data_IF_299485456767
#
_entry.id   IF_299485456767
#
_cell.length_a   1.000
_cell.length_b   1.000
_cell.length_c   1.000
_cell.angle_alpha   90.00
_cell.angle_beta   90.00
_cell.angle_gamma   90.00
#
_symmetry.space_group_name_H-M   'P 1'
#
loop_
_entity.id
_entity.type
_entity.pdbx_description
1 polymer ?
#
# COMPACT_ATOMS: atom_id res chain seq x y z
N UNK A 1 -21.30 -14.38 -16.99
CA UNK A 1 -21.09 -15.08 -15.15
C UNK A 1 -20.85 -16.98 -15.86
N UNK A 2 -22.26 -17.36 -15.93
CA UNK A 2 -22.33 -18.81 -16.75
C UNK A 2 -20.80 -19.44 -17.60
N UNK A 3 -20.55 -18.35 -18.65
CA UNK A 3 -19.43 -18.49 -19.76
C UNK A 3 -18.66 -18.55 -19.05
N UNK A 4 -17.82 -17.85 -17.95
CA UNK A 4 -16.48 -17.52 -17.41
C UNK A 4 -16.82 -19.06 -16.31
N UNK A 5 -17.10 -19.30 -15.41
CA UNK A 5 -17.55 -20.23 -14.91
C UNK A 5 -16.99 -21.99 -15.44
N UNK A 6 -18.02 -22.04 -16.37
CA UNK A 6 -17.55 -23.09 -17.52
C UNK A 6 -15.83 -22.99 -17.71
N UNK A 7 -15.29 -22.24 -18.03
CA UNK A 7 -14.35 -22.16 -18.65
C UNK A 7 -12.98 -22.22 -17.51
N UNK A 8 -13.64 -21.67 -16.29
CA UNK A 8 -12.75 -21.86 -15.08
C UNK A 8 -12.58 -23.42 -14.73
N UNK A 9 -13.98 -24.08 -14.95
CA UNK A 9 -13.84 -25.20 -14.63
C UNK A 9 -13.68 -26.56 -15.49
N UNK A 10 -13.42 -26.31 -16.90
CA UNK A 10 -12.66 -26.65 -17.84
C UNK A 10 -10.99 -26.88 -17.71
N UNK A 11 -10.62 -25.29 -17.31
CA UNK A 11 -9.22 -25.57 -16.99
C UNK A 11 -8.99 -25.92 -15.48
N UNK A 12 -9.75 -26.15 -14.87
CA UNK A 12 -9.50 -26.92 -13.55
C UNK A 12 -9.10 -25.56 -12.54
N UNK A 13 -9.41 -24.34 -12.81
CA UNK A 13 -9.26 -23.24 -11.77
C UNK A 13 -10.01 -23.11 -10.79
N UNK A 14 -10.76 -23.86 -10.43
CA UNK A 14 -12.56 -23.51 -9.70
C UNK A 14 -12.01 -23.24 -8.52
N UNK A 15 -11.17 -24.68 -8.49
CA UNK A 15 -10.69 -24.53 -6.30
C UNK A 15 -9.44 -23.22 -5.88
N UNK A 16 -8.46 -23.30 -7.08
CA UNK A 16 -7.54 -22.50 -7.25
C UNK A 16 -8.23 -20.75 -6.62
N UNK A 17 -9.06 -20.62 -7.45
CA UNK A 17 -9.32 -18.99 -7.15
C UNK A 17 -10.53 -19.26 -6.09
N UNK A 18 -11.26 -19.88 -5.22
CA UNK A 18 -11.68 -20.14 -4.01
C UNK A 18 -11.59 -18.89 -2.79
N UNK A 19 -10.38 -18.93 -3.00
CA UNK A 19 -9.89 -18.26 -2.24
C UNK A 19 -9.80 -16.77 -2.28
N UNK A 20 -9.40 -16.63 -3.37
CA UNK A 20 -9.64 -14.77 -4.00
C UNK A 20 -10.79 -14.61 -3.87
N UNK A 21 -11.38 -15.47 -4.26
CA UNK A 21 -13.01 -15.01 -4.68
C UNK A 21 -13.87 -14.80 -3.24
N UNK A 22 -13.83 -15.77 -2.45
CA UNK A 22 -14.00 -15.50 -0.59
C UNK A 22 -13.29 -14.41 -0.42
N UNK A 23 -12.12 -14.42 -0.74
CA UNK A 23 -11.55 -12.86 -0.68
C UNK A 23 -11.97 -11.39 -0.86
N UNK A 24 -12.87 -11.64 -1.49
CA UNK A 24 -13.94 -10.50 -2.69
C UNK A 24 -14.62 -9.86 -1.89
N UNK A 25 -15.21 -11.61 -1.04
CA UNK A 25 -16.77 -11.38 -0.47
C UNK A 25 -16.88 -10.47 1.02
N UNK A 26 -15.32 -10.26 1.45
CA UNK A 26 -15.50 -9.73 2.49
C UNK A 26 -15.33 -8.46 2.83
N UNK A 27 -16.08 -7.69 3.59
CA UNK A 27 -16.85 -6.24 3.70
C UNK A 27 -15.51 -5.44 4.23
N UNK A 28 -15.17 -6.52 5.28
CA UNK A 28 -13.97 -5.59 6.18
C UNK A 28 -12.76 -5.15 5.09
N UNK A 29 -12.96 -6.00 4.01
CA UNK A 29 -11.45 -5.51 3.22
C UNK A 29 -11.64 -4.55 2.69
N UNK A 30 -13.02 -3.38 2.38
CA UNK A 30 -13.43 -2.50 1.99
C UNK A 30 -13.74 -1.17 3.17
N UNK A 31 -13.66 -1.95 4.00
CA UNK A 31 -13.70 -0.39 5.14
C UNK A 31 -12.64 0.33 5.17
N UNK A 32 -12.89 1.95 5.40
CA UNK A 32 -11.38 2.62 5.29
C UNK A 32 -11.53 2.66 6.37
N UNK A 33 -9.93 2.56 6.27
CA UNK A 33 -8.66 3.21 7.73
C UNK A 33 -8.31 4.33 7.55
N UNK A 34 -9.20 5.24 8.19
CA UNK A 34 -8.59 6.41 8.11
C UNK A 34 -7.42 6.66 8.77
N UNK A 35 -6.73 5.99 9.87
CA UNK A 35 -5.29 6.11 10.32
C UNK A 35 -4.45 5.49 8.99
N UNK A 36 -4.64 4.90 7.61
CA UNK A 36 -3.75 4.34 6.95
C UNK A 36 -4.14 5.38 5.93
N UNK A 37 -5.22 6.21 5.97
CA UNK A 37 -5.44 7.13 4.65
C UNK A 37 -4.28 7.85 3.78
N UNK A 38 -3.49 8.22 4.91
CA UNK A 38 -1.81 9.11 4.80
C UNK A 38 -0.95 8.54 3.25
N UNK A 39 -1.29 6.50 3.86
CA UNK A 39 -0.64 6.10 2.46
C UNK A 39 -0.80 6.61 1.22
N UNK A 40 -1.67 6.90 1.09
CA UNK A 40 -2.06 7.40 -0.60
C UNK A 40 -2.14 9.13 -0.72
N UNK A 41 -1.64 9.65 0.04
CA UNK A 41 -0.75 10.85 0.13
C UNK A 41 0.33 10.97 -1.07
N UNK A 42 0.33 11.56 -2.38
CA UNK A 42 1.65 10.75 -3.16
C UNK A 42 3.03 11.91 -2.72
N UNK A 43 2.56 13.02 -1.53
CA UNK A 43 3.83 13.70 -1.05
C UNK A 43 3.91 13.08 0.01
N UNK A 44 3.51 12.38 0.68
CA UNK A 44 3.85 11.91 1.60
C UNK A 44 5.21 11.10 2.26
N UNK A 45 5.75 10.54 1.41
CA UNK A 45 7.39 10.09 0.82
C UNK A 45 8.56 11.45 1.04
N UNK A 46 7.92 12.83 0.94
CA UNK A 46 9.03 14.03 1.97
C UNK A 46 8.76 14.18 3.29
N UNK A 47 7.88 13.69 3.67
CA UNK A 47 7.68 13.77 5.40
C UNK A 47 8.78 12.58 5.78
N UNK A 48 9.02 13.03 7.35
CA UNK A 48 9.30 11.93 8.79
C UNK A 48 8.91 12.30 9.79
N UNK A 49 8.96 11.63 10.78
CA UNK A 49 9.11 11.88 12.35
C UNK A 49 7.64 12.30 12.54
N UNK A 50 7.71 13.31 13.41
CA UNK A 50 6.71 14.34 13.55
C UNK A 50 5.55 15.06 12.63
N UNK A 51 6.29 15.83 11.08
CA UNK A 51 5.50 15.87 10.35
C UNK A 51 4.56 14.90 9.63
N UNK A 52 5.15 13.51 9.93
CA UNK A 52 4.44 12.76 9.49
C UNK A 52 3.73 11.82 10.08
N UNK A 53 3.91 11.89 11.31
CA UNK A 53 2.38 11.61 13.06
C UNK A 53 1.09 12.51 12.26
N UNK A 54 1.78 14.06 12.09
CA UNK A 54 0.62 15.07 11.70
C UNK A 54 0.08 14.76 10.81
N UNK A 55 0.58 14.29 9.37
CA UNK A 55 0.07 14.70 7.89
C UNK A 55 -0.76 13.13 8.58
N UNK A 56 -0.40 12.09 9.26
CA UNK A 56 -1.40 10.99 9.41
C UNK A 56 -2.60 11.19 10.01
N UNK A 57 -2.71 12.37 11.09
CA UNK A 57 -3.50 12.67 12.24
C UNK A 57 -4.61 13.23 11.10
N UNK A 58 -3.91 14.61 10.59
CA UNK A 58 -4.73 15.53 9.71
C UNK A 58 -5.17 14.55 8.87
N UNK A 59 -4.76 13.53 8.05
CA UNK A 59 -5.43 12.85 6.58
C UNK A 59 -6.74 11.55 7.14
N UNK A 60 -6.51 11.25 8.65
CA UNK A 60 -7.20 10.35 9.53
C UNK A 60 -8.79 11.32 9.71
N UNK A 61 -8.60 12.15 10.00
CA UNK A 61 -9.38 13.56 9.97
C UNK A 61 -9.99 13.98 8.68
N UNK A 62 -9.46 14.14 7.88
CA UNK A 62 -10.21 14.27 6.51
C UNK A 62 -10.87 12.97 5.58
N UNK A 63 -11.04 11.91 6.54
CA UNK A 63 -10.91 10.53 5.58
C UNK A 63 -12.17 10.51 6.42
N UNK A 64 -12.53 10.81 8.35
CA UNK A 64 -13.85 10.56 8.89
C UNK A 64 -14.93 11.68 8.25
N UNK A 65 -14.56 13.13 8.17
CA UNK A 65 -15.40 13.91 7.08
C UNK A 65 -15.53 13.40 6.27
N UNK A 66 -14.95 12.68 5.35
CA UNK A 66 -15.39 12.56 3.96
C UNK A 66 -16.66 11.34 4.26
N UNK A 67 -16.02 10.36 5.34
CA UNK A 67 -17.19 9.58 5.37
C UNK A 67 -18.19 10.15 6.23
N UNK A 68 -18.25 11.05 6.95
CA UNK A 68 -19.74 11.55 7.77
C UNK A 68 -20.51 12.34 6.57
N UNK A 69 -19.89 13.39 6.18
CA UNK A 69 -20.99 13.77 4.99
C UNK A 69 -21.01 13.44 3.64
N UNK A 70 -21.05 11.87 3.43
CA UNK A 70 -21.06 11.29 2.06
C UNK A 70 -20.29 12.45 0.72
N UNK A 71 -19.28 12.74 0.99
CA UNK A 71 -18.28 13.70 -0.12
C UNK A 71 -16.75 13.13 -0.08
N UNK A 72 -16.32 13.17 -1.79
CA UNK A 72 -15.24 12.99 -1.94
C UNK A 72 -13.93 13.34 -1.14
N UNK A 73 -13.06 12.90 -0.79
CA UNK A 73 -11.90 13.81 0.24
C UNK A 73 -11.41 14.56 -0.31
N UNK A 74 -11.10 15.09 -1.31
CA UNK A 74 -10.47 16.31 -2.09
C UNK A 74 -11.58 17.18 -1.56
N UNK A 75 -12.82 17.57 -1.86
CA UNK A 75 -13.53 18.01 -1.44
C UNK A 75 -14.14 18.68 -0.13
N UNK A 76 -13.19 18.25 0.64
CA UNK A 76 -12.79 18.34 2.22
C UNK A 76 -11.72 19.01 2.36
N UNK A 77 -10.49 18.81 1.99
CA UNK A 77 -9.29 19.17 2.03
C UNK A 77 -8.15 19.11 0.92
N UNK A 78 -7.71 19.68 -0.16
CA UNK A 78 -6.26 19.22 -0.35
C UNK A 78 -5.27 18.36 0.14
N UNK A 79 -4.90 17.70 -0.64
CA UNK A 79 -3.58 16.67 -0.56
C UNK A 79 -2.90 17.67 -0.15
N UNK A 80 -2.45 18.18 -0.56
CA UNK A 80 -1.11 19.67 -1.12
C UNK A 80 -1.30 20.55 0.34
N UNK A 81 -2.43 20.80 0.59
CA UNK A 81 -2.77 21.87 2.04
C UNK A 81 -2.42 20.98 3.12
N UNK A 82 -3.10 19.61 3.18
CA UNK A 82 -2.66 18.33 4.94
C UNK A 82 -1.14 18.77 4.71
N UNK A 83 -0.40 18.65 3.27
CA UNK A 83 1.37 18.07 3.68
C UNK A 83 2.14 19.51 4.01
N UNK A 84 1.13 20.92 3.60
CA UNK A 84 1.68 21.85 4.29
C UNK A 84 1.74 22.35 5.65
N UNK A 85 0.24 22.01 5.97
CA UNK A 85 -0.47 21.68 7.33
C UNK A 85 0.91 20.78 8.36
N UNK A 86 1.22 20.26 7.60
CA UNK A 86 1.94 18.52 8.57
C UNK A 86 3.59 19.08 8.12
N UNK A 87 4.04 20.33 7.41
CA UNK A 87 4.91 20.88 7.85
C UNK A 87 5.17 22.02 8.69
N UNK A 88 3.95 23.19 8.24
CA UNK A 88 4.25 23.90 9.42
C UNK A 88 3.64 24.22 10.73
N UNK A 89 2.69 23.01 11.02
CA UNK A 89 2.22 22.88 12.24
C UNK A 89 1.93 23.74 12.91
N UNK A 90 0.73 24.33 12.20
CA UNK A 90 0.38 25.49 13.16
C UNK A 90 0.11 25.33 14.63
N UNK A 91 -0.06 25.93 15.60
CA UNK A 91 -0.77 25.90 16.63
C UNK A 91 -1.78 27.08 17.18
N UNK A 92 -1.92 27.93 16.66
CA UNK A 92 -2.72 28.88 16.43
C UNK A 92 -3.73 29.45 15.46
N UNK A 93 -4.60 29.71 15.60
CA UNK A 93 -5.82 30.19 14.29
C UNK A 93 -5.50 31.28 13.46
N UNK A 94 -4.34 32.04 14.30
CA UNK A 94 -3.97 33.19 13.24
C UNK A 94 -3.39 32.37 12.24
N UNK A 95 -2.07 31.12 12.50
CA UNK A 95 -0.82 30.44 12.07
C UNK A 95 -1.66 29.83 10.78
N UNK A 96 -2.84 29.99 10.81
CA UNK A 96 -3.58 29.10 9.88
C UNK A 96 -4.27 29.91 8.33
N UNK A 97 -4.10 31.38 9.37
CA UNK A 97 -4.15 32.10 7.61
C UNK A 97 -3.31 32.00 6.91
N UNK A 98 -2.03 32.13 6.69
CA UNK A 98 -1.28 32.65 5.70
C UNK A 98 -1.23 30.67 5.00
N UNK A 99 -1.72 29.62 5.25
CA UNK A 99 -1.98 28.81 4.41
C UNK A 99 -2.98 28.71 3.13
N UNK A 100 -2.02 28.35 2.62
CA UNK A 100 -2.77 28.59 0.48
C UNK A 100 -3.60 27.13 0.90
N UNK A 101 -5.03 27.28 0.42
CA UNK A 101 -5.65 26.75 -0.17
C UNK A 101 -6.95 26.46 1.05
N UNK A 102 -6.86 27.21 2.35
CA UNK A 102 -7.60 27.60 3.37
C UNK A 102 -8.64 28.30 3.24
N UNK A 103 -9.79 27.98 3.11
CA UNK A 103 -10.65 29.35 2.77
C UNK A 103 -11.10 30.21 3.92
N UNK A 104 -11.37 31.34 4.34
CA UNK A 104 -11.91 31.74 5.28
C UNK A 104 -13.01 31.16 5.61
N UNK A 105 -14.08 30.34 5.26
CA UNK A 105 -15.31 29.76 5.24
C UNK A 105 -14.98 27.96 6.25
N UNK A 106 -13.85 27.28 5.54
CA UNK A 106 -13.75 26.49 5.85
C UNK A 106 -13.13 26.63 7.49
N UNK A 107 -12.22 27.47 7.83
CA UNK A 107 -11.10 27.43 8.96
C UNK A 107 -12.30 28.04 10.19
N UNK A 108 -13.24 29.07 9.90
CA UNK A 108 -14.59 29.53 10.42
C UNK A 108 -14.91 28.13 11.02
N UNK A 109 -14.95 26.44 10.33
CA UNK A 109 -15.55 25.69 10.50
C UNK A 109 -14.66 24.81 11.58
N UNK A 110 -13.35 24.67 11.08
CA UNK A 110 -12.76 23.46 11.26
C UNK A 110 -11.25 23.76 11.53
N UNK A 111 -11.18 25.20 12.48
CA UNK A 111 -9.65 25.16 12.93
C UNK A 111 -9.46 24.66 14.03
N UNK A 112 -10.53 24.79 14.86
CA UNK A 112 -10.11 24.32 15.83
C UNK A 112 -10.21 22.31 16.00
N UNK A 113 -10.31 22.05 15.32
CA UNK A 113 -10.34 20.32 14.71
C UNK A 113 -9.01 20.05 14.18
N UNK A 114 -8.68 21.15 13.27
CA UNK A 114 -7.14 20.98 12.64
C UNK A 114 -6.45 21.04 13.74
N UNK A 115 -6.47 22.13 14.29
CA UNK A 115 -5.07 22.28 15.68
C UNK A 115 -5.18 21.49 16.76
N UNK A 116 -6.18 20.91 17.35
CA UNK A 116 -6.48 19.76 18.03
C UNK A 116 -5.53 18.73 17.21
N UNK A 117 -6.04 18.30 15.88
CA UNK A 117 -5.40 17.26 15.44
C UNK A 117 -3.52 17.16 15.34
N UNK A 118 -3.28 18.57 15.39
CA UNK A 118 -1.92 18.47 15.24
C UNK A 118 -1.57 18.38 16.07
N UNK A 119 -1.95 19.30 17.60
CA UNK A 119 -1.91 19.37 19.05
C UNK A 119 -1.72 17.91 19.37
N UNK A 120 -2.56 17.06 19.02
CA UNK A 120 -2.23 15.83 19.50
C UNK A 120 -1.20 14.70 19.18
N UNK A 121 -1.05 15.13 18.08
CA UNK A 121 0.42 14.43 17.19
C UNK A 121 1.64 14.95 17.50
N UNK A 122 1.87 16.15 18.17
CA UNK A 122 3.11 16.68 19.03
C UNK A 122 3.24 15.96 20.24
N UNK A 123 2.09 15.56 21.19
CA UNK A 123 2.03 15.06 21.91
C UNK A 123 2.17 13.57 21.92
N UNK A 124 2.50 12.89 20.58
CA UNK A 124 2.56 11.29 20.44
C UNK A 124 4.14 11.42 20.66
N UNK A 125 4.80 10.09 21.40
CA UNK A 125 5.93 9.80 21.50
C UNK A 125 6.40 9.66 20.26
N UNK A 126 8.02 9.47 19.81
CA UNK A 126 8.64 9.12 18.69
C UNK A 126 7.92 7.76 18.23
N UNK A 127 8.00 6.97 18.89
CA UNK A 127 8.39 5.71 19.24
C UNK A 127 6.72 5.15 18.47
N UNK A 128 5.43 5.83 18.37
CA UNK A 128 4.64 5.80 17.89
C UNK A 128 4.06 6.21 16.67
N UNK A 129 4.97 7.22 16.15
CA UNK A 129 4.96 7.90 15.08
C UNK A 129 4.82 7.11 13.75
N UNK A 130 4.74 7.32 12.42
CA UNK A 130 4.45 6.19 11.57
C UNK A 130 5.49 6.20 10.87
N UNK A 131 6.33 4.87 10.25
CA UNK A 131 7.27 4.47 9.92
C UNK A 131 7.35 4.54 8.53
N UNK A 132 7.63 4.86 7.54
CA UNK A 132 7.65 4.67 5.91
C UNK A 132 8.59 3.74 5.63
N UNK A 133 7.79 2.33 5.10
CA UNK A 133 8.19 1.61 5.04
C UNK A 133 9.90 1.33 4.11
N UNK A 134 11.12 1.29 4.90
CA UNK A 134 12.10 1.65 3.77
C UNK A 134 12.05 0.45 3.13
N UNK A 135 12.29 -0.34 2.06
CA UNK A 135 12.55 -1.29 1.56
C UNK A 135 14.04 -1.49 1.59
N UNK A 136 14.44 -2.66 2.29
CA UNK A 136 15.98 -2.87 1.82
C UNK A 136 16.30 -3.17 0.16
N UNK A 137 17.47 -2.44 -0.05
CA UNK A 137 17.85 -2.20 -1.19
C UNK A 137 18.20 -4.34 -1.56
N UNK A 138 17.68 -4.63 -2.42
CA UNK A 138 18.45 -6.23 -3.04
C UNK A 138 19.99 -5.94 -3.01
N UNK A 139 20.60 -7.03 -1.90
CA UNK A 139 22.19 -7.57 -2.80
C UNK A 139 21.79 -7.66 -4.00
N UNK A 140 22.91 -8.49 -4.73
CA UNK A 140 23.60 -9.16 -5.91
C UNK A 140 22.46 -10.15 -6.62
N UNK A 141 22.84 -11.06 -5.52
CA UNK A 141 22.01 -12.16 -5.28
C UNK A 141 20.64 -12.21 -5.15
N UNK A 142 19.86 -11.43 -4.40
CA UNK A 142 18.33 -11.03 -4.40
C UNK A 142 17.89 -11.02 -5.44
N UNK A 143 18.64 -9.78 -5.99
CA UNK A 143 18.66 -9.31 -7.40
C UNK A 143 18.39 -10.74 -8.51
N UNK A 144 19.45 -11.17 -8.67
CA UNK A 144 19.27 -12.39 -9.51
C UNK A 144 18.36 -13.22 -9.64
N UNK A 145 18.23 -13.47 -7.80
CA UNK A 145 16.52 -14.40 -7.57
C UNK A 145 15.41 -13.60 -8.12
N UNK A 146 15.52 -12.69 -7.99
CA UNK A 146 14.28 -12.02 -8.36
C UNK A 146 14.25 -11.90 -9.96
N UNK A 147 15.25 -11.75 -10.67
CA UNK A 147 15.46 -12.15 -12.48
C UNK A 147 15.21 -13.45 -12.83
N UNK A 148 15.33 -14.53 -11.90
CA UNK A 148 14.97 -15.88 -12.39
C UNK A 148 13.18 -15.86 -12.39
N UNK A 149 12.44 -15.34 -10.99
CA UNK A 149 11.31 -14.87 -10.56
C UNK A 149 10.64 -14.50 -11.96
N UNK A 150 10.88 -13.01 -12.39
CA UNK A 150 10.40 -12.48 -13.41
C UNK A 150 10.36 -13.31 -14.73
N UNK A 151 11.63 -14.24 -14.97
CA UNK A 151 11.68 -15.65 -16.26
C UNK A 151 10.15 -16.47 -15.96
N UNK A 152 10.24 -17.24 -14.83
CA UNK A 152 9.26 -17.66 -14.29
C UNK A 152 7.90 -17.38 -14.18
N UNK A 153 7.81 -16.51 -13.91
CA UNK A 153 6.86 -15.26 -14.02
C UNK A 153 6.30 -15.37 -15.54
N UNK A 154 7.08 -14.97 -16.78
CA UNK A 154 6.89 -14.63 -17.83
C UNK A 154 6.66 -16.06 -18.61
N UNK A 155 7.25 -16.95 -18.34
CA UNK A 155 7.15 -18.54 -18.99
C UNK A 155 6.01 -18.85 -18.76
N UNK A 156 5.29 -19.28 -17.27
CA UNK A 156 3.74 -19.22 -16.94
C UNK A 156 2.90 -18.16 -17.51
N UNK A 157 3.20 -16.81 -17.22
CA UNK A 157 1.90 -16.64 -18.06
C UNK A 157 1.72 -16.41 -19.31
N UNK A 158 2.76 -16.76 -20.11
CA UNK A 158 2.65 -17.07 -21.62
C UNK A 158 2.19 -18.50 -21.57
N UNK A 159 2.32 -19.40 -21.01
CA UNK A 159 1.41 -20.40 -21.03
C UNK A 159 0.18 -20.59 -20.84
N UNK A 160 -0.34 -19.98 -19.72
CA UNK A 160 -1.68 -19.82 -19.05
C UNK A 160 -2.13 -18.74 -19.66
N UNK A 161 -2.05 -18.14 -20.87
CA UNK A 161 -2.80 -16.88 -21.54
C UNK A 161 -3.03 -15.75 -20.66
N UNK A 162 -2.04 -15.34 -19.20
CA UNK A 162 -2.53 -14.38 -18.28
C UNK A 162 -1.10 -13.20 -18.84
N UNK A 163 -2.10 -11.95 -18.15
CA UNK A 163 -0.43 -11.33 -18.47
C UNK A 163 0.30 -11.39 -16.87
N UNK A 164 1.40 -11.00 -17.21
CA UNK A 164 2.75 -11.13 -15.90
C UNK A 164 1.67 -10.70 -14.93
N UNK A 165 1.73 -9.21 -15.26
CA UNK A 165 1.27 -8.02 -13.63
C UNK A 165 0.16 -8.55 -13.18
N UNK A 166 -0.69 -9.59 -13.86
CA UNK A 166 -1.77 -10.13 -12.57
C UNK A 166 -1.65 -10.83 -11.95
N UNK A 167 -0.03 -12.25 -12.44
CA UNK A 167 0.01 -13.23 -11.62
C UNK A 167 1.22 -12.31 -10.21
N UNK A 168 2.42 -11.38 -10.68
CA UNK A 168 2.48 -10.66 -9.61
C UNK A 168 3.06 -9.45 -9.89
N UNK A 169 3.85 -8.21 -9.16
CA UNK A 169 3.86 -6.67 -9.31
C UNK A 169 5.57 -6.80 -8.82
N UNK A 170 6.10 -5.85 -8.91
CA UNK A 170 7.95 -5.61 -8.26
C UNK A 170 7.72 -5.69 -7.39
N UNK A 171 6.80 -5.48 -5.95
CA UNK A 171 6.39 -5.56 -4.60
C UNK A 171 6.09 -7.06 -4.50
N UNK A 172 5.80 -8.03 -5.14
CA UNK A 172 5.56 -9.57 -4.71
C UNK A 172 6.69 -10.25 -4.64
N UNK A 173 7.37 -10.11 -5.55
CA UNK A 173 8.48 -10.83 -6.49
C UNK A 173 9.62 -10.08 -5.06
N UNK A 174 9.71 -9.30 -5.07
CA UNK A 174 11.08 -8.45 -4.05
C UNK A 174 10.19 -8.57 -2.35
N UNK A 175 9.47 -8.84 -2.16
CA UNK A 175 8.83 -9.69 -0.65
C UNK A 175 9.39 -10.87 -0.80
N UNK A 176 9.09 -11.61 -1.42
CA UNK A 176 9.27 -13.31 -2.37
C UNK A 176 10.80 -13.06 -1.68
N UNK A 177 12.00 -12.97 -2.16
CA UNK A 177 13.11 -12.52 -2.46
C UNK A 177 13.38 -12.25 -0.86
N UNK A 178 12.87 -11.26 -0.16
CA UNK A 178 13.52 -11.11 0.97
C UNK A 178 13.02 -11.96 2.33
N UNK A 179 12.18 -12.87 2.27
CA UNK A 179 11.62 -14.04 2.84
C UNK A 179 10.44 -13.14 3.63
N UNK A 180 10.08 -12.18 3.07
CA UNK A 180 9.03 -11.73 3.73
C UNK A 180 7.34 -12.40 3.14
N UNK A 181 6.09 -12.44 3.59
CA UNK A 181 4.55 -12.72 3.32
C UNK A 181 4.65 -12.40 1.84
N UNK A 182 4.29 -12.89 0.76
CA UNK A 182 4.02 -13.07 -1.05
C UNK A 182 3.37 -13.50 -0.91
N UNK A 183 2.00 -13.25 -1.96
CA UNK A 183 0.54 -13.63 -2.06
C UNK A 183 1.00 -14.97 -3.27
N UNK A 184 2.84 -14.74 -3.68
CA UNK A 184 3.38 -15.84 -4.63
C UNK A 184 2.83 -17.11 -4.12
N UNK A 185 3.27 -17.07 -2.89
CA UNK A 185 2.87 -18.42 -2.07
C UNK A 185 2.14 -18.92 -1.60
N UNK A 186 0.32 -18.34 -2.41
CA UNK A 186 -1.05 -18.60 -1.69
C UNK A 186 -1.88 -19.08 -3.12
N UNK A 187 -3.07 -19.60 -2.93
CA UNK A 187 -3.95 -19.53 -3.66
C UNK A 187 -3.34 -19.92 -5.57
N UNK A 188 -4.41 -19.37 -6.14
CA UNK A 188 -4.00 -20.20 -7.84
C UNK A 188 -2.72 -19.65 -8.49
N UNK A 189 -2.02 -18.50 -7.40
CA UNK A 189 -0.53 -18.07 -8.08
C UNK A 189 0.47 -19.20 -7.79
N UNK A 190 0.57 -19.54 -6.40
CA UNK A 190 0.81 -20.61 -6.05
C UNK A 190 1.13 -22.11 -6.83
N UNK A 191 -0.39 -22.59 -7.37
CA UNK A 191 -1.06 -23.40 -8.64
C UNK A 191 -0.22 -23.21 -9.79
N UNK A 192 -0.21 -21.81 -10.51
CA UNK A 192 0.30 -21.37 -11.91
C UNK A 192 1.37 -21.59 -11.69
N UNK A 193 2.33 -20.96 -10.41
CA UNK A 193 4.33 -20.77 -10.70
C UNK A 193 4.34 -22.22 -10.30
N UNK A 194 3.83 -22.67 -9.40
CA UNK A 194 4.23 -24.42 -9.23
C UNK A 194 4.95 -24.26 -7.51
N UNK A 195 4.53 -24.48 -6.60
CA UNK A 195 4.86 -24.79 -5.66
C UNK A 195 6.45 -25.16 -4.91
N UNK A 196 6.98 -26.09 -5.84
CA UNK A 196 8.44 -26.43 -5.60
C UNK A 196 9.41 -25.68 -5.97
N UNK A 197 8.88 -25.08 -7.37
CA UNK A 197 9.86 -24.22 -8.23
C UNK A 197 9.96 -22.98 -7.87
N UNK A 198 8.68 -22.23 -7.01
CA UNK A 198 8.69 -21.18 -6.44
C UNK A 198 9.39 -21.07 -5.15
N UNK A 199 9.23 -22.56 -4.31
CA UNK A 199 10.26 -22.53 -3.33
C UNK A 199 11.80 -22.62 -3.36
N UNK A 200 12.28 -23.54 -4.11
CA UNK A 200 13.59 -23.81 -4.55
C UNK A 200 14.02 -22.19 -5.03
N UNK A 201 13.75 -21.34 -5.77
CA UNK A 201 14.34 -20.12 -6.25
C UNK A 201 14.15 -19.10 -4.95
N UNK A 202 13.17 -19.01 -4.29
CA UNK A 202 13.32 -18.77 -3.09
C UNK A 202 14.23 -18.89 -2.12
N UNK A 203 14.28 -19.88 -1.59
CA UNK A 203 15.31 -20.72 -0.57
C UNK A 203 16.68 -21.34 -1.19
N UNK A 204 17.11 -20.73 -2.82
CA UNK A 204 18.38 -20.74 -3.03
C UNK A 204 19.45 -20.07 -2.71
N UNK A 205 20.83 -20.86 -1.62
CA UNK A 205 21.81 -20.42 -1.38
C UNK A 205 22.80 -19.70 -2.46
N UNK A 206 23.45 -18.63 -2.09
CA UNK A 206 24.75 -18.07 -2.44
C UNK A 206 25.18 -18.76 -3.97
N UNK A 207 24.45 -19.00 -5.30
CA UNK A 207 25.23 -19.48 -6.35
C UNK A 207 27.15 -18.99 -6.07
N UNK A 208 27.63 -19.91 -5.50
CA UNK A 208 28.99 -19.86 -5.89
C UNK A 208 29.44 -20.19 -7.31
N UNK A 209 29.23 -19.75 -8.32
CA UNK A 209 30.16 -19.72 -9.99
C UNK A 209 30.50 -18.47 -10.34
N UNK A 210 31.98 -18.27 -10.69
CA UNK A 210 32.88 -19.09 -11.22
C UNK A 210 34.07 -18.77 -10.88
N UNK A 211 35.21 -19.27 -10.52
CA UNK A 211 36.58 -18.91 -10.81
C UNK A 211 36.90 -20.45 -11.59
N UNK A 212 37.57 -20.21 -12.47
CA UNK A 212 38.47 -21.10 -13.52
C UNK A 212 39.55 -20.10 -13.93
#
# INVERSE_FOLDING_TARGET
YTRQLARLRERGWSEALAEDFQALTDPERYRPQPQEAWRRIREQHRLRGLPLAVLRSLTAWREEQAIQQDRPRRWILDDAVLVELARRMPVTAAELQPVRGLSAAFRRQHDAALLSRIAAARTEPPERWPAQPRRPRLSAEQTARANQLRELIGSRAAHYQIAPGALADRRDIESLVLGEESRLRRGWRAAVLGKETLARIAAAPPSSAHTA
#
